data_IF_918712910248
#
_entry.id   IF_918712910248
#
_cell.length_a   1.000
_cell.length_b   1.000
_cell.length_c   1.000
_cell.angle_alpha   90.00
_cell.angle_beta   90.00
_cell.angle_gamma   90.00
#
_symmetry.space_group_name_H-M   'P 1'
#
loop_
_entity.id
_entity.type
_entity.pdbx_description
1 polymer ?
#
# COMPACT_ATOMS: atom_id res chain seq x y z
N UNK A 1 -26.66 45.11 -60.21
CA UNK A 1 -27.61 44.92 -59.27
C UNK A 1 -26.54 43.69 -58.59
N UNK A 2 -25.84 43.97 -57.00
CA UNK A 2 -25.62 42.95 -56.33
C UNK A 2 -26.62 42.65 -55.05
N UNK A 3 -26.61 41.70 -54.96
CA UNK A 3 -27.57 40.60 -54.21
C UNK A 3 -26.56 40.79 -52.70
N UNK A 4 -26.90 41.02 -51.75
CA UNK A 4 -26.70 41.31 -50.40
C UNK A 4 -27.23 40.02 -49.64
N UNK A 5 -26.74 39.21 -49.28
CA UNK A 5 -26.58 37.83 -48.17
C UNK A 5 -26.71 38.65 -46.87
N UNK A 6 -27.32 38.70 -46.23
CA UNK A 6 -26.99 38.89 -44.31
C UNK A 6 -26.63 37.42 -43.73
N UNK A 7 -25.21 37.49 -43.42
CA UNK A 7 -24.37 36.74 -42.83
C UNK A 7 -25.08 36.58 -41.25
N UNK A 8 -26.13 35.61 -41.03
CA UNK A 8 -26.10 35.23 -39.04
C UNK A 8 -25.00 35.22 -38.97
N UNK A 9 -24.33 35.54 -37.76
CA UNK A 9 -23.46 35.65 -36.96
C UNK A 9 -24.09 34.46 -35.66
N UNK A 10 -23.18 33.24 -36.11
CA UNK A 10 -23.46 31.97 -34.37
C UNK A 10 -22.91 32.37 -33.62
N UNK A 11 -23.53 33.23 -32.54
CA UNK A 11 -22.82 33.47 -31.33
C UNK A 11 -22.20 32.26 -30.40
N UNK A 12 -21.08 31.66 -30.46
CA UNK A 12 -20.26 30.90 -30.10
C UNK A 12 -20.16 30.90 -28.71
N UNK A 13 -21.07 30.63 -27.85
CA UNK A 13 -20.68 30.64 -26.45
C UNK A 13 -19.27 29.91 -25.71
N UNK A 14 -19.43 30.40 -24.82
CA UNK A 14 -18.41 30.21 -23.87
C UNK A 14 -18.04 28.79 -23.18
N UNK A 15 -18.79 27.63 -23.96
CA UNK A 15 -19.02 26.10 -23.43
C UNK A 15 -17.27 25.56 -24.26
N UNK A 16 -17.27 25.74 -25.53
CA UNK A 16 -16.07 25.10 -26.08
C UNK A 16 -14.99 25.33 -25.51
N UNK A 17 -14.37 26.44 -24.68
CA UNK A 17 -12.95 26.46 -23.96
C UNK A 17 -12.84 25.63 -23.13
N UNK A 18 -14.44 25.52 -22.27
CA UNK A 18 -14.12 24.58 -21.14
C UNK A 18 -14.33 22.94 -21.58
N UNK A 19 -14.27 22.97 -22.38
CA UNK A 19 -14.62 21.24 -23.00
C UNK A 19 -13.17 20.98 -23.49
N UNK A 20 -12.42 22.11 -24.22
CA UNK A 20 -11.13 21.68 -25.16
C UNK A 20 -10.22 21.57 -23.65
N UNK A 21 -10.47 22.19 -22.84
CA UNK A 21 -9.58 22.28 -21.28
C UNK A 21 -10.27 20.86 -20.32
N UNK A 22 -10.81 20.21 -20.41
CA UNK A 22 -11.37 19.12 -19.53
C UNK A 22 -10.97 17.70 -20.79
N UNK A 23 -10.83 18.07 -22.04
CA UNK A 23 -10.31 16.59 -22.92
C UNK A 23 -8.88 16.85 -22.68
N UNK A 24 -7.86 18.00 -22.48
CA UNK A 24 -7.01 18.26 -22.82
C UNK A 24 -6.52 17.19 -21.21
N UNK A 25 -7.02 17.74 -20.06
CA UNK A 25 -7.16 17.39 -18.38
C UNK A 25 -7.06 15.54 -18.37
N UNK A 26 -7.75 15.47 -19.18
CA UNK A 26 -8.49 14.32 -19.41
C UNK A 26 -7.35 13.19 -20.23
N UNK A 27 -6.73 13.65 -20.81
CA UNK A 27 -5.88 12.99 -22.00
C UNK A 27 -4.44 12.74 -20.98
N UNK A 28 -3.92 13.98 -20.28
CA UNK A 28 -3.18 14.21 -19.57
C UNK A 28 -3.15 13.31 -18.21
N UNK A 29 -4.13 12.95 -17.97
CA UNK A 29 -4.69 12.03 -16.69
C UNK A 29 -4.82 10.76 -17.30
N UNK A 30 -4.93 10.74 -18.27
CA UNK A 30 -4.88 8.95 -18.49
C UNK A 30 -2.99 8.80 -19.11
N UNK A 31 -2.91 9.58 -19.57
CA UNK A 31 -1.44 9.42 -19.91
C UNK A 31 -0.51 9.02 -18.65
N UNK A 32 -0.67 10.07 -17.15
CA UNK A 32 -0.45 9.78 -16.51
C UNK A 32 -0.38 8.36 -15.70
N UNK A 33 -1.69 7.81 -15.63
CA UNK A 33 -2.43 6.44 -14.78
C UNK A 33 -1.70 5.82 -15.75
N UNK A 34 -1.65 5.67 -17.28
CA UNK A 34 -1.00 4.61 -18.09
C UNK A 34 0.42 4.64 -18.18
N UNK A 35 0.98 5.71 -17.62
CA UNK A 35 3.04 5.28 -17.58
C UNK A 35 3.13 4.75 -16.28
N UNK A 36 1.85 5.44 -15.11
CA UNK A 36 2.29 4.15 -13.89
C UNK A 36 1.57 3.00 -14.34
N UNK A 37 0.57 2.78 -14.45
CA UNK A 37 0.55 1.13 -15.05
C UNK A 37 1.47 0.13 -15.38
N UNK A 38 2.14 0.85 -16.72
CA UNK A 38 3.26 0.34 -16.88
C UNK A 38 4.03 0.44 -16.47
N UNK A 39 4.40 0.76 -15.81
CA UNK A 39 5.70 1.20 -14.77
C UNK A 39 5.41 -0.13 -13.43
N UNK A 40 4.21 -0.10 -12.75
CA UNK A 40 4.52 -0.98 -11.75
C UNK A 40 4.34 -2.43 -11.94
N UNK A 41 3.54 -2.77 -13.32
CA UNK A 41 3.64 -4.36 -14.24
C UNK A 41 5.17 -4.34 -14.77
N UNK A 42 6.03 -3.39 -15.26
CA UNK A 42 7.49 -4.04 -15.52
C UNK A 42 7.98 -4.41 -14.11
N UNK A 43 7.85 -3.50 -12.82
CA UNK A 43 8.36 -3.98 -11.71
C UNK A 43 7.89 -5.07 -10.97
N UNK A 44 6.64 -5.61 -11.24
CA UNK A 44 6.08 -7.04 -11.08
C UNK A 44 6.53 -8.01 -11.89
N UNK A 45 6.78 -8.06 -12.90
CA UNK A 45 7.53 -8.72 -14.22
C UNK A 45 9.03 -9.01 -13.74
N UNK A 46 9.68 -8.00 -13.25
CA UNK A 46 10.96 -7.92 -12.69
C UNK A 46 11.13 -8.99 -11.34
N UNK A 47 10.13 -8.81 -10.19
CA UNK A 47 10.21 -9.29 -9.46
C UNK A 47 9.87 -10.66 -9.38
N UNK A 48 8.77 -11.18 -10.69
CA UNK A 48 8.40 -12.53 -10.42
C UNK A 48 10.05 -13.38 -11.04
N UNK A 49 10.56 -12.41 -11.78
CA UNK A 49 11.17 -12.98 -12.86
C UNK A 49 13.04 -12.94 -11.70
N UNK A 50 12.68 -12.52 -10.40
CA UNK A 50 14.02 -12.74 -10.36
C UNK A 50 13.83 -13.15 -8.29
N UNK A 51 12.47 -13.70 -8.29
CA UNK A 51 12.31 -13.34 -6.79
C UNK A 51 11.53 -14.85 -6.56
N UNK A 52 12.01 -16.27 -6.01
CA UNK A 52 11.63 -17.03 -5.48
C UNK A 52 11.11 -17.21 -4.68
N UNK A 53 9.99 -17.50 -3.79
CA UNK A 53 8.92 -17.34 -2.61
C UNK A 53 9.64 -18.56 -1.46
N UNK A 54 9.49 -19.62 -2.33
CA UNK A 54 9.98 -21.32 -2.25
C UNK A 54 11.10 -20.97 -1.19
N UNK A 55 12.00 -20.19 -1.71
CA UNK A 55 13.43 -20.00 -1.24
C UNK A 55 13.63 -18.60 0.24
N UNK A 56 12.40 -17.43 0.59
CA UNK A 56 12.37 -16.70 1.03
C UNK A 56 12.38 -17.03 2.52
N UNK A 57 13.08 -16.41 3.35
CA UNK A 57 12.93 -16.21 4.57
C UNK A 57 12.70 -15.05 5.12
N UNK A 58 12.41 -14.51 6.07
CA UNK A 58 12.16 -13.23 6.81
C UNK A 58 11.41 -13.31 7.80
N UNK A 59 11.94 -12.13 8.40
CA UNK A 59 11.00 -12.24 9.73
C UNK A 59 9.66 -11.16 9.73
N UNK A 60 9.44 -10.44 8.24
CA UNK A 60 8.28 -10.11 8.10
C UNK A 60 7.19 -10.96 7.43
N UNK A 61 5.89 -10.85 8.13
CA UNK A 61 5.00 -11.78 7.31
C UNK A 61 4.97 -11.27 6.02
N UNK A 62 4.66 -12.50 4.82
CA UNK A 62 4.51 -12.32 3.50
C UNK A 62 3.68 -13.36 2.80
N UNK A 63 3.20 -13.11 2.07
CA UNK A 63 2.32 -14.00 1.27
C UNK A 63 2.73 -14.48 -0.41
N UNK A 64 3.12 -13.31 -0.87
CA UNK A 64 3.48 -13.24 -2.13
C UNK A 64 4.96 -12.81 -2.60
N UNK A 65 5.37 -13.01 -3.27
CA UNK A 65 6.39 -12.26 -3.95
C UNK A 65 6.42 -10.48 -4.21
N UNK A 66 5.41 -10.02 -4.34
CA UNK A 66 4.78 -8.91 -4.30
C UNK A 66 3.48 -8.55 -3.34
N UNK A 67 4.02 -8.98 -2.50
CA UNK A 67 2.57 -8.83 -1.12
C UNK A 67 1.85 -7.88 -1.45
N UNK A 68 1.81 -6.58 -1.40
CA UNK A 68 0.95 -5.51 -1.26
C UNK A 68 1.64 -4.32 -2.11
N UNK A 69 0.70 -3.75 -3.46
CA UNK A 69 0.66 -2.75 -3.93
C UNK A 69 -0.29 -1.90 -3.01
N UNK A 70 0.04 -0.08 -3.11
CA UNK A 70 -1.00 0.50 -2.32
C UNK A 70 -1.03 1.75 -3.82
N UNK A 71 -1.93 2.12 -3.84
CA UNK A 71 -1.90 3.47 -4.65
C UNK A 71 -2.66 4.48 -3.67
N UNK A 72 -1.07 5.28 -3.33
CA UNK A 72 -2.26 6.67 -2.70
C UNK A 72 -2.31 7.76 -3.40
N UNK A 73 -3.45 8.34 -2.90
CA UNK A 73 -3.99 9.89 -3.56
C UNK A 73 -3.14 11.04 -3.43
N UNK A 74 -1.90 11.66 -4.17
CA UNK A 74 -1.37 12.77 -4.01
C UNK A 74 -2.20 13.79 -4.62
N UNK A 75 -1.53 15.07 -4.43
CA UNK A 75 -2.48 16.73 -4.15
C UNK A 75 -3.88 16.37 -5.01
N UNK A 76 -4.17 16.11 -6.31
CA UNK A 76 -5.26 16.83 -6.80
C UNK A 76 -6.04 15.43 -7.10
N UNK A 77 -5.37 14.20 -7.35
CA UNK A 77 -6.12 13.11 -7.08
C UNK A 77 -6.99 12.82 -6.29
N UNK A 78 -7.91 12.24 -6.74
CA UNK A 78 -9.60 11.62 -5.80
C UNK A 78 -8.73 10.35 -5.87
N UNK A 79 -9.49 9.85 -4.39
CA UNK A 79 -9.65 8.21 -3.77
C UNK A 79 -9.97 8.04 -4.77
N UNK A 80 -10.64 7.86 -5.43
CA UNK A 80 -11.38 7.69 -6.91
C UNK A 80 -10.92 6.74 -8.19
N UNK A 81 -10.38 7.93 -8.40
CA UNK A 81 -9.20 7.82 -9.48
C UNK A 81 -8.00 6.83 -9.17
N UNK A 82 -7.84 6.84 -7.54
CA UNK A 82 -6.63 5.43 -7.08
C UNK A 82 -6.86 4.23 -7.23
N UNK A 83 -8.36 4.26 -6.74
CA UNK A 83 -8.84 2.78 -7.15
C UNK A 83 -9.30 2.74 -7.97
N UNK A 84 -9.66 3.03 -9.13
CA UNK A 84 -9.61 2.99 -10.37
C UNK A 84 -9.01 2.07 -11.01
N UNK A 85 -7.19 3.42 -10.63
CA UNK A 85 -6.03 2.41 -11.44
C UNK A 85 -5.89 1.30 -10.58
N UNK A 86 -5.89 1.06 -9.51
CA UNK A 86 -5.73 -0.11 -8.81
C UNK A 86 -6.81 -1.11 -9.18
N UNK A 87 -7.78 -0.88 -9.10
CA UNK A 87 -8.61 -2.19 -10.23
C UNK A 87 -7.79 -2.48 -11.70
N UNK A 88 -7.32 -1.19 -12.75
CA UNK A 88 -7.08 -1.88 -13.40
C UNK A 88 -5.38 -2.33 -13.37
N UNK A 89 -4.36 -1.91 -12.73
CA UNK A 89 -3.59 -2.61 -12.31
C UNK A 89 -3.58 -4.33 -11.69
N UNK A 90 -4.76 -4.56 -11.23
CA UNK A 90 -4.72 -5.72 -10.45
C UNK A 90 -5.72 -7.11 -11.38
N UNK A 91 -6.41 -6.38 -12.59
CA UNK A 91 -6.88 -7.21 -13.81
C UNK A 91 -5.10 -7.42 -14.26
N UNK A 92 -4.97 -6.44 -14.88
CA UNK A 92 -3.36 -7.29 -15.59
C UNK A 92 -2.60 -7.99 -14.51
N UNK A 93 -2.55 -7.50 -13.38
CA UNK A 93 -1.43 -8.53 -12.72
C UNK A 93 -2.03 -10.07 -13.41
N UNK A 94 -3.12 -10.02 -12.89
CA UNK A 94 -3.99 -11.30 -12.27
C UNK A 94 -3.92 -11.90 -13.39
N UNK A 95 -4.09 -11.40 -14.56
CA UNK A 95 -4.60 -12.18 -16.06
C UNK A 95 -3.05 -12.13 -16.75
N UNK A 96 -1.60 -11.23 -16.54
CA UNK A 96 -0.75 -11.58 -17.21
C UNK A 96 0.01 -12.15 -16.47
N UNK A 97 0.19 -12.29 -15.44
CA UNK A 97 0.76 -13.07 -14.44
C UNK A 97 0.97 -14.59 -13.98
N UNK A 98 -1.17 -14.48 -14.53
CA UNK A 98 -1.90 -15.80 -13.66
C UNK A 98 -1.49 -16.05 -11.76
N UNK A 99 -1.61 -14.94 -11.15
CA UNK A 99 -1.49 -15.03 -9.61
C UNK A 99 -2.88 -14.13 -9.22
N UNK A 100 -3.11 -15.24 -8.07
CA UNK A 100 -4.12 -14.47 -7.12
C UNK A 100 -4.09 -13.59 -6.61
N UNK A 101 -4.77 -12.33 -6.86
CA UNK A 101 -5.06 -10.89 -7.14
C UNK A 101 -6.26 -10.51 -5.79
N UNK A 102 -5.62 -10.18 -4.52
CA UNK A 102 -6.60 -9.49 -3.45
C UNK A 102 -7.04 -8.22 -3.55
N UNK A 103 -8.01 -7.30 -3.46
CA UNK A 103 -8.47 -6.11 -3.67
C UNK A 103 -8.32 -5.59 -2.17
N UNK A 104 -8.15 -4.52 -1.64
CA UNK A 104 -8.68 -3.44 -0.73
C UNK A 104 -8.90 -2.62 -0.49
N UNK A 105 -9.53 -1.54 0.76
CA UNK A 105 -9.60 -0.37 0.86
C UNK A 105 -10.52 0.16 -0.32
N UNK A 106 -10.49 1.30 -0.95
CA UNK A 106 -11.02 1.70 -1.99
C UNK A 106 -11.41 1.01 -3.19
N UNK A 107 -10.61 0.18 -3.13
CA UNK A 107 -10.29 -0.75 -4.63
C UNK A 107 -11.24 -1.85 -4.68
N UNK A 108 -11.45 -2.69 -3.28
CA UNK A 108 -12.16 -3.55 -3.36
C UNK A 108 -13.68 -3.07 -3.33
N UNK A 109 -14.70 -3.79 -3.63
CA UNK A 109 -16.02 -3.31 -4.05
C UNK A 109 -17.14 -2.97 -2.87
N UNK A 110 -16.81 -4.09 -1.32
CA UNK A 110 -17.27 -3.40 -0.25
C UNK A 110 -16.54 -3.07 0.86
N UNK A 111 -15.12 -2.05 -0.02
CA UNK A 111 -14.35 -1.37 1.18
C UNK A 111 -13.51 -2.39 2.14
N UNK A 112 -13.04 -3.41 1.72
CA UNK A 112 -12.60 -4.74 2.62
C UNK A 112 -11.42 -4.46 3.30
N UNK A 113 -11.20 -4.15 4.32
CA UNK A 113 -9.99 -3.72 5.46
C UNK A 113 -8.71 -4.65 5.06
N UNK A 114 -7.38 -4.41 4.77
CA UNK A 114 -6.14 -5.29 4.44
C UNK A 114 -5.78 -6.09 5.19
N UNK A 115 -6.11 -5.80 6.60
CA UNK A 115 -5.65 -7.07 8.04
C UNK A 115 -7.25 -7.95 7.95
N UNK A 116 -8.27 -7.27 7.40
CA UNK A 116 -9.00 -8.82 7.34
C UNK A 116 -9.07 -9.69 6.35
N UNK A 117 -8.44 -8.97 5.30
CA UNK A 117 -7.56 -9.88 4.05
C UNK A 117 -6.26 -11.09 4.53
N UNK A 118 -5.67 -10.36 5.49
CA UNK A 118 -4.59 -11.02 5.41
C UNK A 118 -4.71 -11.92 7.11
N UNK A 119 -5.68 -11.96 7.61
CA UNK A 119 -6.30 -12.62 8.74
C UNK A 119 -6.63 -14.10 8.17
N UNK A 120 -7.69 -13.51 6.79
CA UNK A 120 -8.11 -14.79 6.34
C UNK A 120 -7.27 -15.89 5.72
N UNK A 121 -6.37 -15.00 5.16
CA UNK A 121 -5.37 -15.87 4.16
C UNK A 121 -4.03 -16.19 5.46
N UNK A 122 -4.19 -16.41 6.67
CA UNK A 122 -3.26 -16.95 7.31
C UNK A 122 -1.94 -15.80 7.87
N UNK A 123 -1.43 -14.47 7.39
CA UNK A 123 -0.53 -13.62 6.89
C UNK A 123 0.29 -13.66 7.96
N UNK A 124 -0.29 -13.61 9.44
CA UNK A 124 -0.01 -13.35 10.70
C UNK A 124 0.66 -14.36 11.15
N UNK A 125 0.67 -15.77 10.59
CA UNK A 125 0.99 -17.00 11.23
C UNK A 125 2.19 -17.30 10.94
N UNK A 126 3.56 -17.23 11.75
CA UNK A 126 4.77 -18.08 11.48
C UNK A 126 4.43 -19.10 11.41
N UNK A 127 5.43 -19.45 10.19
CA UNK A 127 5.87 -21.38 9.80
C UNK A 127 7.18 -21.68 10.20
N UNK A 128 8.34 -20.63 10.61
CA UNK A 128 9.54 -21.01 10.52
C UNK A 128 9.88 -20.53 11.85
N UNK A 129 10.45 -21.37 12.63
CA UNK A 129 11.36 -20.88 14.35
C UNK A 129 10.35 -19.81 14.71
N UNK A 130 9.07 -20.28 14.82
CA UNK A 130 8.13 -19.81 15.94
C UNK A 130 7.81 -18.14 15.60
N UNK A 131 8.44 -17.44 15.29
CA UNK A 131 8.82 -15.94 14.80
C UNK A 131 8.67 -15.73 13.46
N UNK A 132 9.40 -16.29 12.58
CA UNK A 132 9.54 -16.50 11.45
C UNK A 132 8.66 -17.01 10.08
N UNK A 133 9.05 -16.30 8.87
CA UNK A 133 8.08 -17.20 7.69
C UNK A 133 9.35 -17.33 6.79
N UNK A 134 9.33 -19.02 6.45
CA UNK A 134 10.37 -19.41 5.01
C UNK A 134 9.21 -20.34 4.65
N UNK A 135 10.01 -19.71 2.74
CA UNK A 135 9.28 -20.81 2.17
C UNK A 135 7.96 -20.09 1.72
N UNK A 136 6.82 -20.87 0.92
CA UNK A 136 5.53 -21.36 1.07
C UNK A 136 4.81 -21.45 2.10
N UNK A 137 3.77 -20.61 2.28
CA UNK A 137 2.53 -21.34 3.49
C UNK A 137 1.07 -21.57 3.11
N UNK A 138 0.80 -21.37 1.77
CA UNK A 138 -0.62 -21.10 1.93
C UNK A 138 -1.34 -22.55 0.85
N UNK A 139 -2.62 -23.12 0.91
CA UNK A 139 -3.18 -23.95 -0.10
C UNK A 139 -2.73 -23.83 -1.60
N UNK A 140 -2.32 -25.07 -2.15
CA UNK A 140 -1.93 -24.51 -3.66
C UNK A 140 -3.66 -23.96 -4.24
N UNK A 141 -4.52 -24.50 -3.85
CA UNK A 141 -6.10 -23.65 -4.25
C UNK A 141 -6.70 -23.22 -3.04
N UNK A 142 -7.28 -21.95 -3.59
CA UNK A 142 -7.74 -20.96 -2.29
C UNK A 142 -9.10 -21.29 -2.09
N UNK A 143 -9.21 -21.48 -0.79
CA UNK A 143 -10.63 -21.33 -0.24
C UNK A 143 -11.46 -20.30 -0.95
N UNK A 144 -10.72 -18.95 -0.74
CA UNK A 144 -11.40 -17.96 -1.01
C UNK A 144 -11.10 -17.14 -2.39
N UNK A 145 -12.23 -17.24 -2.83
CA UNK A 145 -11.99 -16.18 -4.55
C UNK A 145 -10.99 -15.05 -4.47
N UNK A 146 -10.41 -14.63 -4.85
CA UNK A 146 -9.32 -13.95 -5.34
C UNK A 146 -10.75 -12.78 -6.15
N UNK A 147 -10.18 -11.61 -6.29
CA UNK A 147 -10.89 -10.44 -6.56
C UNK A 147 -10.55 -10.85 -8.71
N UNK A 148 -9.07 -10.52 -8.67
CA UNK A 148 -8.43 -10.82 -10.31
C UNK A 148 -7.52 -12.10 -9.86
N UNK A 149 -7.34 -13.05 -11.14
CA UNK A 149 -7.06 -14.05 -11.61
C UNK A 149 -7.10 -15.29 -11.11
N UNK A 150 -6.42 -16.52 -10.85
CA UNK A 150 -6.79 -17.71 -10.83
C UNK A 150 -6.80 -18.03 -9.16
N UNK A 151 -7.73 -18.79 -8.81
CA UNK A 151 -7.62 -19.46 -7.49
C UNK A 151 -6.69 -20.49 -7.38
N UNK A 152 -5.48 -20.98 -7.99
CA UNK A 152 -4.48 -21.62 -7.91
C UNK A 152 -3.42 -20.91 -7.64
N UNK A 153 -2.80 -21.28 -6.75
CA UNK A 153 -1.58 -20.45 -6.03
C UNK A 153 -0.63 -20.76 -7.20
N UNK A 154 0.53 -19.93 -7.44
CA UNK A 154 1.92 -20.35 -7.97
C UNK A 154 2.68 -20.64 -6.36
N UNK A 155 3.71 -21.83 -5.96
CA UNK A 155 4.03 -21.07 -4.88
C UNK A 155 5.45 -20.61 -4.85
N UNK A 156 5.82 -20.66 -6.37
CA UNK A 156 7.30 -19.07 -6.46
C UNK A 156 6.79 -17.84 -6.32
N UNK A 157 5.33 -17.44 -6.37
CA UNK A 157 4.90 -16.05 -7.22
C UNK A 157 4.26 -15.88 -5.76
N UNK A 158 3.13 -16.92 -5.28
CA UNK A 158 2.59 -16.82 -4.02
C UNK A 158 1.40 -15.87 -4.70
N UNK A 159 0.44 -14.75 -3.74
CA UNK A 159 -0.59 -13.91 -4.04
C UNK A 159 -0.33 -12.39 -3.66
N UNK A 160 -1.01 -12.02 -4.42
CA UNK A 160 -0.93 -10.32 -4.50
C UNK A 160 -2.35 -9.48 -3.68
N UNK A 161 -2.09 -8.56 -2.84
CA UNK A 161 -2.76 -7.53 -2.78
C UNK A 161 -2.32 -6.29 -3.17
N UNK A 162 -3.81 -6.16 -2.99
CA UNK A 162 -3.78 -4.13 -4.23
C UNK A 162 -4.85 -3.39 -4.11
N UNK A 163 -4.35 -2.28 -3.61
CA UNK A 163 -5.52 -1.03 -2.70
C UNK A 163 -5.20 0.10 -2.95
N UNK A 164 -6.19 0.92 -2.59
CA UNK A 164 -6.03 2.28 -2.67
C UNK A 164 -6.72 2.72 -1.62
N UNK A 165 -6.22 3.81 -1.48
CA UNK A 165 -6.51 4.16 0.41
C UNK A 165 -5.62 5.77 0.58
N UNK A 166 -5.98 6.38 1.43
CA UNK A 166 -5.43 7.51 2.04
C UNK A 166 -3.53 7.40 2.40
N UNK A 167 -3.09 8.20 2.55
CA UNK A 167 -1.68 7.91 2.76
C UNK A 167 -1.58 7.33 4.04
N UNK A 168 -0.44 6.40 4.60
CA UNK A 168 0.20 5.87 5.93
C UNK A 168 1.07 6.29 6.06
N UNK A 169 1.61 6.09 7.43
CA UNK A 169 2.71 6.59 7.96
C UNK A 169 3.07 5.12 8.37
N UNK A 170 4.68 4.48 8.44
CA UNK A 170 5.09 3.73 8.78
C UNK A 170 6.27 3.89 9.97
N UNK A 171 6.26 3.40 11.13
CA UNK A 171 6.75 4.05 12.40
C UNK A 171 6.92 2.77 13.29
N UNK A 172 8.16 2.23 13.20
CA UNK A 172 8.90 1.54 13.96
C UNK A 172 9.40 2.13 15.31
N UNK A 173 9.24 0.97 16.31
CA UNK A 173 10.09 1.60 17.58
C UNK A 173 10.39 0.32 18.09
N UNK A 174 12.00 0.61 18.71
CA UNK A 174 12.84 -0.66 19.11
C UNK A 174 12.63 -0.60 20.30
N UNK A 175 12.56 -2.51 20.71
CA UNK A 175 12.67 -2.55 22.72
C UNK A 175 13.10 -3.27 22.57
N UNK A 176 14.40 -2.78 23.69
CA UNK A 176 15.74 -4.00 23.73
C UNK A 176 14.80 -4.77 24.76
N UNK A 177 15.31 -6.24 24.02
CA UNK A 177 14.51 -7.26 24.44
C UNK A 177 14.12 -8.48 23.32
N UNK A 178 14.55 -10.11 24.00
CA UNK A 178 14.51 -10.88 23.06
C UNK A 178 13.61 -11.66 23.05
N UNK A 179 12.61 -11.36 24.23
CA UNK A 179 11.19 -12.14 24.52
C UNK A 179 10.39 -11.70 23.39
N UNK A 180 10.35 -12.70 22.56
CA UNK A 180 9.46 -12.32 21.79
C UNK A 180 7.64 -11.88 21.68
N UNK A 181 7.55 -12.99 22.90
CA UNK A 181 6.10 -13.16 23.83
C UNK A 181 5.67 -11.86 24.62
N UNK A 182 6.44 -10.71 24.90
CA UNK A 182 6.50 -9.41 25.58
C UNK A 182 5.77 -8.45 24.27
N UNK A 183 6.77 -8.89 23.45
CA UNK A 183 6.54 -7.67 22.05
C UNK A 183 5.50 -8.07 21.51
N UNK A 184 4.72 -9.21 21.59
CA UNK A 184 3.13 -9.56 20.72
C UNK A 184 2.49 -9.26 21.89
N UNK A 185 2.54 -8.88 22.93
CA UNK A 185 1.66 -8.29 24.10
C UNK A 185 1.80 -6.91 23.68
N UNK A 186 2.75 -6.28 23.61
CA UNK A 186 2.99 -5.32 23.83
C UNK A 186 2.66 -4.15 22.30
N UNK A 187 2.87 -4.93 20.84
CA UNK A 187 2.06 -5.09 19.61
C UNK A 187 0.81 -5.02 19.87
N UNK A 188 0.01 -5.99 20.23
CA UNK A 188 -1.33 -6.22 20.59
C UNK A 188 -2.07 -4.75 21.49
N UNK A 189 -1.88 -4.32 22.26
CA UNK A 189 -1.67 -3.38 23.14
C UNK A 189 -1.90 -1.91 22.70
N UNK A 190 -0.75 -2.06 21.79
CA UNK A 190 -0.74 -0.45 21.02
C UNK A 190 -2.12 -0.69 19.82
N UNK A 191 -2.45 -2.16 18.85
CA UNK A 191 -3.03 -2.15 18.25
C UNK A 191 -4.81 -1.74 18.13
N UNK A 192 -5.15 -1.19 17.63
CA UNK A 192 -6.90 -0.69 17.05
C UNK A 192 -7.75 -1.95 17.80
N UNK A 193 -7.02 -3.07 17.02
CA UNK A 193 -8.08 -4.30 17.33
C UNK A 193 -7.92 -4.95 18.35
N UNK A 194 -7.02 -4.21 19.27
CA UNK A 194 -6.91 -5.10 20.31
C UNK A 194 -7.14 -4.35 21.48
N UNK A 195 -7.43 -2.89 21.01
CA UNK A 195 -8.24 -1.98 21.87
C UNK A 195 -6.75 -0.45 22.05
N UNK A 196 -5.95 -0.70 21.62
CA UNK A 196 -4.76 0.27 21.59
C UNK A 196 -5.12 1.74 21.33
N UNK A 197 -4.51 2.19 20.43
CA UNK A 197 -4.55 3.69 19.36
C UNK A 197 -5.70 3.10 18.21
N UNK A 198 -6.19 4.32 17.94
CA UNK A 198 -7.49 4.02 17.11
C UNK A 198 -6.57 3.67 15.36
N UNK A 199 -6.86 3.80 14.55
CA UNK A 199 -6.29 3.77 13.37
C UNK A 199 -4.50 3.01 13.43
N UNK A 200 -4.35 2.65 14.31
CA UNK A 200 -2.71 1.69 13.96
C UNK A 200 -3.22 0.56 14.07
N UNK A 201 -1.94 -0.05 13.07
CA UNK A 201 -2.17 -1.82 13.15
C UNK A 201 -0.50 -1.56 13.38
N UNK A 202 0.05 -3.08 14.40
CA UNK A 202 0.97 -3.12 15.09
C UNK A 202 1.56 -4.21 15.04
N UNK A 203 2.88 -5.06 14.87
CA UNK A 203 2.86 -6.39 14.86
C UNK A 203 4.70 -6.23 15.70
N UNK A 204 4.69 -7.14 16.31
CA UNK A 204 5.91 -7.37 17.10
C UNK A 204 7.07 -7.96 16.56
N UNK A 205 8.38 -7.78 15.66
CA UNK A 205 9.17 -8.30 14.80
C UNK A 205 10.43 -8.63 15.76
N UNK A 206 11.20 -9.50 15.13
CA UNK A 206 12.55 -9.61 15.84
C UNK A 206 13.44 -8.91 14.66
N UNK A 207 14.77 -7.93 15.20
CA UNK A 207 14.93 -6.87 14.48
C UNK A 207 16.54 -7.27 15.38
N UNK A 208 17.73 -7.95 14.02
CA UNK A 208 18.89 -8.27 14.92
C UNK A 208 18.93 -9.25 15.61
N UNK A 209 20.19 -9.82 16.57
CA UNK A 209 20.77 -10.28 17.48
C UNK A 209 19.67 -10.16 18.90
N UNK A 210 19.36 -8.38 19.13
CA UNK A 210 19.29 -8.77 20.37
C UNK A 210 17.91 -7.57 20.75
N UNK A 211 17.23 -6.89 19.27
CA UNK A 211 16.01 -6.12 19.65
C UNK A 211 15.23 -6.60 18.85
N UNK A 212 13.74 -6.24 19.35
CA UNK A 212 12.72 -6.33 18.95
C UNK A 212 11.94 -5.27 18.48
N UNK A 213 10.93 -4.83 17.35
CA UNK A 213 10.33 -3.93 17.36
C UNK A 213 9.06 -3.99 16.93
N UNK A 214 8.55 -3.24 17.41
CA UNK A 214 7.12 -2.66 17.25
C UNK A 214 7.03 -1.84 16.13
N UNK A 215 6.60 -2.61 15.00
CA UNK A 215 6.42 -1.83 13.81
C UNK A 215 4.88 -1.88 13.59
N UNK A 216 4.42 -0.10 13.36
CA UNK A 216 3.25 0.09 13.40
C UNK A 216 2.85 0.60 11.46
N UNK A 217 1.76 0.53 11.18
CA UNK A 217 1.38 1.20 10.19
C UNK A 217 0.32 2.23 11.05
N UNK A 218 0.16 3.82 10.56
CA UNK A 218 -0.53 4.79 10.90
C UNK A 218 -1.45 4.94 9.66
N UNK A 219 -2.46 4.55 9.57
CA UNK A 219 -3.79 3.87 8.87
C UNK A 219 -4.55 5.69 8.68
N UNK A 220 -4.04 6.16 9.52
CA UNK A 220 -4.24 8.09 9.40
C UNK A 220 -3.02 8.97 10.25
N UNK A 221 -2.30 9.19 9.44
CA UNK A 221 -0.98 9.81 10.33
C UNK A 221 -1.60 11.48 10.60
N UNK A 222 -2.13 11.45 10.32
CA UNK A 222 -2.80 13.50 10.54
C UNK A 222 -3.40 13.10 12.01
N UNK A 223 -4.28 11.72 12.60
CA UNK A 223 -4.80 11.81 13.96
C UNK A 223 -3.76 10.97 14.78
N UNK A 224 -2.69 10.11 14.17
CA UNK A 224 -2.06 9.48 14.91
C UNK A 224 -0.33 9.61 14.92
N UNK A 225 -0.13 10.53 15.37
CA UNK A 225 1.42 10.34 15.22
C UNK A 225 2.19 9.47 15.35
N UNK A 226 3.42 9.59 14.73
CA UNK A 226 5.00 8.71 15.49
C UNK A 226 4.73 8.76 17.22
N UNK A 227 5.13 9.96 17.28
CA UNK A 227 5.31 10.63 18.85
C UNK A 227 4.01 9.75 20.15
N UNK A 228 2.39 9.84 19.79
CA UNK A 228 1.77 9.24 20.41
C UNK A 228 1.48 6.87 20.19
N UNK A 229 2.04 7.01 19.31
CA UNK A 229 2.42 5.62 19.08
C UNK A 229 4.00 5.30 20.07
N UNK A 230 5.17 5.47 20.06
CA UNK A 230 6.53 6.27 20.85
C UNK A 230 5.83 6.46 22.00
N UNK A 231 5.50 7.32 22.69
CA UNK A 231 4.62 6.86 24.23
C UNK A 231 3.55 6.23 24.31
N UNK A 232 3.16 5.13 23.50
CA UNK A 232 2.44 4.22 24.13
C UNK A 232 3.17 2.87 24.01
N UNK A 233 3.88 2.66 23.34
CA UNK A 233 4.83 1.46 23.48
C UNK A 233 5.78 1.41 24.62
N UNK A 234 6.47 3.09 25.06
CA UNK A 234 7.42 3.39 26.39
C UNK A 234 6.78 3.07 27.41
N UNK A 235 5.37 3.49 27.56
CA UNK A 235 4.34 3.22 28.66
C UNK A 235 4.32 2.07 28.75
N UNK A 236 4.11 1.35 27.69
CA UNK A 236 3.61 -0.96 27.93
C UNK A 236 4.87 -1.13 28.43
N UNK A 237 6.07 -0.99 27.21
CA UNK A 237 7.40 -1.39 27.77
C UNK A 237 7.68 -1.47 29.20
N UNK A 238 7.34 0.26 29.61
CA UNK A 238 7.77 0.26 31.45
C UNK A 238 7.17 -0.83 32.07
N UNK A 239 6.08 -0.81 31.80
CA UNK A 239 5.15 -1.52 32.16
C UNK A 239 5.67 -3.09 32.66
N UNK A 240 6.34 -3.91 31.44
CA UNK A 240 7.73 -4.94 31.46
C UNK A 240 8.64 -4.70 32.04
N UNK A 241 9.23 -3.64 32.05
CA UNK A 241 10.77 -3.27 32.61
C UNK A 241 11.55 -3.44 31.78
N UNK A 242 11.25 -2.90 30.57
CA UNK A 242 11.85 -3.03 29.23
C UNK A 242 12.10 -1.57 28.82
N UNK A 243 13.62 -1.01 28.21
CA UNK A 243 14.22 -0.35 27.59
C UNK A 243 13.40 -0.11 26.05
N UNK A 244 13.44 0.70 26.08
CA UNK A 244 12.76 1.36 24.75
C UNK A 244 13.25 2.97 23.81
N UNK A 245 13.86 2.50 22.64
CA UNK A 245 14.75 3.41 21.80
C UNK A 245 14.12 4.27 21.12
N UNK A 246 14.29 5.69 20.47
CA UNK A 246 13.62 6.42 19.56
C UNK A 246 13.03 5.55 18.61
N UNK A 247 12.28 5.68 18.31
CA UNK A 247 11.49 4.90 17.13
C UNK A 247 11.39 6.14 15.93
N UNK A 248 11.42 5.34 14.35
CA UNK A 248 11.83 5.84 13.78
C UNK A 248 10.75 5.68 12.04
N UNK A 249 10.45 6.35 11.42
CA UNK A 249 9.88 6.47 10.20
C UNK A 249 10.62 5.31 9.08
N UNK A 250 9.96 4.08 8.74
CA UNK A 250 10.41 3.55 7.37
C UNK A 250 10.59 4.06 6.34
N UNK A 251 10.25 4.71 6.17
CA UNK A 251 9.57 5.53 4.63
C UNK A 251 9.79 6.77 4.70
N UNK A 252 9.32 7.65 3.70
CA UNK A 252 9.15 8.73 3.20
C UNK A 252 8.17 9.44 4.10
N UNK A 253 7.97 10.81 4.65
CA UNK A 253 6.73 11.46 4.85
C UNK A 253 6.41 11.46 3.72
N UNK A 254 4.79 12.25 3.09
CA UNK A 254 3.86 12.76 2.09
C UNK A 254 4.63 13.81 1.81
N UNK A 255 5.14 14.95 2.75
CA UNK A 255 5.73 16.04 2.44
C UNK A 255 7.08 15.83 1.66
N UNK A 256 7.95 15.05 1.79
CA UNK A 256 8.69 14.62 1.24
C UNK A 256 8.65 14.19 0.19
N UNK A 257 8.06 13.70 -0.51
CA UNK A 257 7.63 12.68 -1.60
C UNK A 257 6.92 13.48 -2.69
N UNK A 258 5.84 14.90 -1.96
CA UNK A 258 5.24 15.65 -2.55
C UNK A 258 6.54 17.07 -3.26
N UNK A 259 7.66 16.89 -2.53
CA UNK A 259 8.53 17.71 -2.54
C UNK A 259 9.60 17.24 -3.53
N UNK A 260 9.87 16.26 -3.51
CA UNK A 260 10.93 15.48 -4.33
C UNK A 260 10.06 15.44 -5.92
N UNK A 261 9.05 14.91 -5.79
CA UNK A 261 8.19 15.05 -7.27
C UNK A 261 8.01 16.49 -7.45
N UNK A 262 7.85 17.88 -7.16
CA UNK A 262 7.57 19.12 -7.88
C UNK A 262 9.08 19.35 -8.05
N UNK A 263 10.12 18.78 -7.53
CA UNK A 263 11.59 19.38 -8.34
C UNK A 263 12.20 18.32 -9.15
N UNK A 264 11.43 17.18 -9.25
CA UNK A 264 11.52 16.67 -10.58
C UNK A 264 10.92 17.66 -11.86
N UNK A 265 9.44 17.75 -11.56
CA UNK A 265 9.07 18.54 -12.74
C UNK A 265 9.45 19.85 -12.82
N UNK A 266 10.45 20.17 -11.88
CA UNK A 266 10.79 21.78 -12.48
C UNK A 266 12.15 21.79 -13.29
N UNK A 267 12.74 20.97 -12.60
CA UNK A 267 14.16 20.50 -13.10
C UNK A 267 13.62 19.88 -14.92
N UNK A 268 12.98 19.52 -14.89
CA UNK A 268 12.67 19.14 -16.06
C UNK A 268 11.65 19.98 -17.18
N UNK A 269 11.49 21.31 -16.53
CA UNK A 269 11.02 22.25 -17.63
C UNK A 269 11.87 23.44 -17.70
N UNK A 270 13.36 23.52 -16.98
CA UNK A 270 14.37 24.04 -16.95
C UNK A 270 15.06 24.08 -18.30
N UNK A 271 14.97 22.49 -18.98
CA UNK A 271 15.69 22.24 -20.45
C UNK A 271 14.48 22.38 -21.15
#
# INVERSE_FOLDING_TARGET
MRSHEKKEAIEISSSSKKKKAANQSVLLCCKIFFSLQQTVLAMVEAAYGTINLEQHSGTHPRLGVVDDIVLHPLARVSLDEAAWLAKAVATDIGSLFQVPVFLYGAAHPTGKALDSIRWELGYYRPNFMGNQWAGWTMPEILSIKPDEGPTRVSRARGITMIGARPWVGLYNVPIMSTDVSVAYRIARMVNARGGGLPTVQSLGLVHGENSIEIACMLLEPNRVGGDRVQSRVEMFAAQEGLDVETGYFTDSSLEMILDKYLNLISANRAE
#
